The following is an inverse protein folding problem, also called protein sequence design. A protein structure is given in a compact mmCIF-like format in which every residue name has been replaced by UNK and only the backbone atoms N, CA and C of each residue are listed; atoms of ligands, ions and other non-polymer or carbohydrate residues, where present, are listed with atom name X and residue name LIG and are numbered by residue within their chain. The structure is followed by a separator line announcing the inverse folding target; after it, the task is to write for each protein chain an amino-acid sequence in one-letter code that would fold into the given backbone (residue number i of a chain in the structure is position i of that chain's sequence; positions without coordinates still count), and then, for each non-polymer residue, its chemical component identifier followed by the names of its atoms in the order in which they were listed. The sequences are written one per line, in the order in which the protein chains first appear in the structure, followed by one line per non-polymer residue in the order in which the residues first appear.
data_IF_783411194891
#
_entry.id   IF_783411194891
#
_cell.length_a   1.000
_cell.length_b   1.000
_cell.length_c   1.000
_cell.angle_alpha   90.00
_cell.angle_beta   90.00
_cell.angle_gamma   90.00
#
_symmetry.space_group_name_H-M   'P 1'
#
loop_
_entity.id
_entity.type
_entity.pdbx_description
1 polymer ?
#
# COMPACT_ATOMS: atom_id res chain seq x y z
N UNK A 1 1.03 -6.08 40.66
CA UNK A 1 -0.84 -6.65 39.81
C UNK A 1 -1.67 -6.34 39.09
N UNK A 2 -1.64 -5.32 38.65
CA UNK A 2 -3.13 -4.80 37.78
C UNK A 2 -2.71 -5.30 35.85
N UNK A 3 -1.14 -5.36 35.79
CA UNK A 3 -0.82 -5.66 34.50
C UNK A 3 -1.01 -7.21 33.81
N UNK A 4 -0.96 -7.88 34.88
CA UNK A 4 -0.88 -9.62 34.46
C UNK A 4 -2.37 -9.87 34.50
N UNK A 5 -3.46 -9.02 35.05
CA UNK A 5 -5.13 -9.48 34.96
C UNK A 5 -5.49 -8.84 33.60
N UNK A 6 -4.85 -7.72 32.97
CA UNK A 6 -5.13 -7.47 31.66
C UNK A 6 -4.84 -8.03 30.88
N UNK A 7 -3.73 -9.04 30.85
CA UNK A 7 -3.03 -9.20 29.72
C UNK A 7 -3.63 -11.04 30.08
N UNK A 8 -4.59 -11.63 31.02
CA UNK A 8 -5.31 -12.55 31.20
C UNK A 8 -6.51 -12.37 30.31
N UNK A 9 -7.37 -11.58 31.05
CA UNK A 9 -8.39 -11.01 30.09
C UNK A 9 -8.03 -11.19 28.23
N UNK A 10 -6.91 -10.30 27.88
CA UNK A 10 -7.01 -10.53 26.27
C UNK A 10 -6.72 -11.80 26.12
N UNK A 11 -5.67 -12.68 26.79
CA UNK A 11 -5.42 -13.80 26.26
C UNK A 11 -6.63 -14.63 26.18
N UNK A 12 -7.41 -14.46 27.60
CA UNK A 12 -8.88 -14.95 27.64
C UNK A 12 -9.84 -14.95 26.30
N UNK A 13 -9.82 -13.26 26.05
CA UNK A 13 -10.90 -13.12 24.79
C UNK A 13 -10.07 -13.95 23.60
N UNK A 14 -8.80 -14.22 23.33
CA UNK A 14 -8.12 -14.57 22.70
C UNK A 14 -9.04 -15.86 22.09
N UNK A 15 -9.41 -16.69 23.16
CA UNK A 15 -9.78 -18.19 22.86
C UNK A 15 -11.49 -18.31 22.55
N UNK A 16 -12.01 -16.93 22.27
CA UNK A 16 -12.92 -17.11 21.55
C UNK A 16 -13.49 -16.20 21.29
N UNK A 17 -12.17 -15.61 19.93
CA UNK A 17 -12.42 -14.71 18.96
C UNK A 17 -12.54 -15.64 17.94
N UNK A 18 -13.23 -15.12 16.84
CA UNK A 18 -13.27 -15.73 15.35
C UNK A 18 -11.89 -15.15 14.90
N UNK A 19 -11.21 -16.11 14.15
CA UNK A 19 -9.66 -15.82 13.39
C UNK A 19 -10.40 -15.38 11.97
N UNK A 20 -10.56 -14.64 11.15
CA UNK A 20 -10.51 -14.21 9.45
C UNK A 20 -9.30 -14.74 9.47
N UNK A 21 -9.17 -15.57 8.00
CA UNK A 21 -7.81 -15.72 6.89
C UNK A 21 -8.59 -15.13 5.70
N UNK A 22 -7.71 -14.22 5.00
CA UNK A 22 -7.19 -13.99 3.99
C UNK A 22 -6.37 -14.33 2.99
N UNK A 23 -6.39 -14.05 1.48
CA UNK A 23 -5.46 -13.94 1.06
C UNK A 23 -5.67 -13.84 -0.34
N UNK A 24 -4.54 -12.95 -0.73
CA UNK A 24 -5.16 -12.40 -2.42
C UNK A 24 -4.05 -12.49 -2.86
N UNK A 25 -3.82 -12.88 -4.08
CA UNK A 25 -2.93 -13.16 -5.42
C UNK A 25 -3.08 -12.57 -6.52
N UNK A 26 -1.92 -12.36 -7.24
CA UNK A 26 -2.42 -11.74 -8.36
C UNK A 26 -1.55 -11.04 -9.44
N UNK A 27 -1.77 -10.09 -9.98
CA UNK A 27 -0.15 -9.70 -11.45
C UNK A 27 -0.60 -8.34 -11.08
N UNK A 28 0.59 -7.45 -11.23
CA UNK A 28 0.81 -5.88 -11.64
C UNK A 28 1.59 -5.66 -12.24
N UNK A 29 1.28 -4.55 -13.31
CA UNK A 29 1.86 -4.50 -14.39
C UNK A 29 2.50 -2.44 -14.23
N UNK A 30 4.06 -2.47 -13.90
CA UNK A 30 3.88 -0.48 -13.86
C UNK A 30 4.82 -0.29 -15.21
N UNK A 31 4.05 0.44 -15.85
CA UNK A 31 5.16 1.00 -16.74
C UNK A 31 6.20 1.99 -16.98
N UNK A 32 6.66 2.50 -15.01
CA UNK A 32 7.63 3.20 -15.03
C UNK A 32 8.47 2.74 -13.62
N UNK A 33 8.69 1.62 -13.81
CA UNK A 33 9.68 1.32 -12.57
C UNK A 33 10.59 1.92 -12.12
N UNK A 34 11.34 2.25 -13.15
CA UNK A 34 12.62 3.12 -13.09
C UNK A 34 12.43 5.04 -12.46
N UNK A 35 11.17 5.52 -12.21
CA UNK A 35 10.66 6.58 -11.92
C UNK A 35 11.16 7.64 -12.87
N UNK A 36 11.22 7.13 -13.70
CA UNK A 36 12.42 8.29 -14.90
C UNK A 36 11.21 8.98 -15.74
N UNK A 37 12.02 10.54 -16.19
CA UNK A 37 11.82 11.47 -17.38
C UNK A 37 11.68 11.08 -18.77
N UNK A 38 13.01 10.24 -18.52
CA UNK A 38 13.20 9.96 -20.56
C UNK A 38 12.75 8.76 -20.68
N UNK A 39 12.60 8.51 -21.99
CA UNK A 39 11.86 7.49 -22.59
C UNK A 39 13.08 6.37 -22.27
N UNK A 40 14.33 6.80 -22.98
CA UNK A 40 15.46 5.77 -23.08
C UNK A 40 15.89 4.91 -21.18
N UNK A 41 15.40 5.65 -20.30
CA UNK A 41 15.70 5.37 -18.94
C UNK A 41 14.37 4.93 -18.16
N UNK A 42 12.95 4.78 -18.78
CA UNK A 42 12.15 4.19 -18.51
C UNK A 42 12.06 2.81 -18.74
N UNK A 43 11.75 1.95 -17.37
CA UNK A 43 11.62 0.87 -17.38
C UNK A 43 10.37 0.22 -16.70
N UNK A 44 9.94 -0.71 -17.75
CA UNK A 44 8.09 -1.34 -17.06
C UNK A 44 8.55 -2.20 -16.71
N UNK A 45 7.71 -3.10 -16.27
CA UNK A 45 7.98 -4.66 -15.62
C UNK A 45 6.50 -5.37 -15.05
N UNK A 46 6.38 -6.42 -14.91
CA UNK A 46 5.06 -7.13 -14.35
C UNK A 46 5.86 -7.96 -13.44
N UNK A 47 4.76 -7.61 -11.82
CA UNK A 47 5.37 -8.63 -10.71
C UNK A 47 4.18 -9.34 -10.17
N UNK A 48 4.35 -10.72 -9.58
CA UNK A 48 3.34 -11.29 -9.45
C UNK A 48 3.32 -11.11 -7.93
N UNK A 49 2.49 -10.64 -6.89
CA UNK A 49 1.96 -10.28 -5.56
C UNK A 49 1.06 -11.57 -5.20
N UNK A 50 1.50 -11.23 -4.32
CA UNK A 50 1.15 -12.14 -2.86
C UNK A 50 1.05 -11.74 -1.55
N UNK A 51 -0.69 -11.98 -0.96
CA UNK A 51 -0.76 -11.19 0.55
C UNK A 51 -1.78 -12.53 1.25
N UNK A 52 -1.43 -12.41 2.35
CA UNK A 52 -1.65 -13.76 3.33
C UNK A 52 -2.07 -13.14 4.70
N UNK A 53 -2.90 -12.82 5.01
CA UNK A 53 -3.27 -12.19 6.53
C UNK A 53 -4.27 -13.12 7.50
N UNK A 54 -3.73 -13.30 8.96
CA UNK A 54 -4.82 -13.49 9.94
C UNK A 54 -5.12 -12.21 10.92
N UNK A 55 -6.52 -12.48 11.01
CA UNK A 55 -6.89 -11.24 11.51
C UNK A 55 -8.16 -11.67 12.26
N UNK A 56 -8.51 -10.63 13.95
CA UNK A 56 -9.11 -10.36 15.20
C UNK A 56 -9.94 -9.48 15.02
N UNK A 57 -10.87 -9.39 15.41
CA UNK A 57 -11.65 -8.39 16.16
C UNK A 57 -12.41 -8.10 17.03
N UNK A 58 -12.02 -7.21 18.19
CA UNK A 58 -12.46 -7.64 19.54
C UNK A 58 -13.57 -6.26 19.48
N UNK A 59 -14.41 -6.23 20.01
CA UNK A 59 -15.71 -5.26 19.83
C UNK A 59 -15.38 -4.39 21.39
N UNK A 60 -15.18 -3.98 21.89
CA UNK A 60 -15.02 -3.02 23.24
C UNK A 60 -15.82 -2.27 23.68
N UNK A 61 -16.64 -1.75 22.86
CA UNK A 61 -18.15 -0.89 22.95
C UNK A 61 -19.24 -0.95 21.62
N UNK A 62 -20.07 -1.29 21.85
CA UNK A 62 -20.93 -1.02 21.19
C UNK A 62 -20.87 -0.30 19.73
N UNK A 63 -19.90 0.58 19.80
CA UNK A 63 -19.66 1.58 18.42
C UNK A 63 -17.76 1.14 18.52
N UNK A 64 -17.14 0.80 19.49
CA UNK A 64 -15.85 0.96 18.92
C UNK A 64 -15.09 -0.30 19.01
N UNK A 65 -14.47 -0.61 17.78
CA UNK A 65 -14.17 -2.17 17.80
C UNK A 65 -11.84 -2.38 17.53
N UNK A 66 -11.86 -3.05 18.60
CA UNK A 66 -10.31 -3.57 17.70
C UNK A 66 -9.78 -4.40 17.02
N UNK A 67 -9.19 -3.63 16.11
CA UNK A 67 -8.93 -4.67 14.91
C UNK A 67 -7.13 -4.85 15.11
N UNK A 68 -6.32 -6.53 15.09
CA UNK A 68 -5.68 -6.63 15.46
C UNK A 68 -5.07 -8.17 13.81
N UNK A 69 -3.87 -7.62 13.47
CA UNK A 69 -3.67 -8.48 12.30
C UNK A 69 -2.13 -8.88 12.32
N UNK A 70 -2.41 -9.58 11.31
CA UNK A 70 -0.74 -10.09 10.80
C UNK A 70 -0.71 -10.31 9.74
N UNK A 71 0.36 -10.36 9.04
CA UNK A 71 0.02 -10.30 7.56
C UNK A 71 1.63 -11.07 6.76
N UNK A 72 1.74 -11.55 5.86
CA UNK A 72 3.11 -11.82 4.78
C UNK A 72 2.82 -11.53 3.61
N UNK A 73 3.34 -10.56 2.74
CA UNK A 73 3.30 -10.00 1.78
C UNK A 73 4.62 -10.32 1.25
N UNK A 74 4.74 -10.68 -0.19
CA UNK A 74 5.33 -10.73 -1.38
C UNK A 74 5.36 -10.45 -2.76
N UNK A 75 6.51 -9.88 -3.23
CA UNK A 75 6.18 -9.68 -4.55
C UNK A 75 7.26 -10.17 -5.51
N UNK A 76 7.09 -10.33 -6.85
CA UNK A 76 8.12 -11.39 -7.39
C UNK A 76 8.41 -10.47 -8.76
N UNK A 77 9.08 -9.73 -9.26
CA UNK A 77 9.40 -9.15 -10.49
C UNK A 77 10.19 -10.19 -11.08
N UNK A 78 9.29 -9.83 -12.82
CA UNK A 78 9.85 -10.51 -13.85
C UNK A 78 11.21 -10.71 -14.34
N UNK A 79 11.95 -9.38 -14.71
CA UNK A 79 12.68 -8.52 -14.90
C UNK A 79 13.99 -8.49 -14.13
N UNK A 80 13.04 -7.90 -12.79
CA UNK A 80 13.90 -6.89 -12.22
C UNK A 80 13.74 -7.57 -10.58
N UNK A 81 14.38 -8.85 -10.60
CA UNK A 81 14.49 -9.06 -8.98
C UNK A 81 14.95 -8.77 -8.20
N UNK A 82 15.71 -7.93 -8.50
CA UNK A 82 16.37 -6.59 -7.37
C UNK A 82 15.24 -6.03 -6.33
N UNK A 83 14.18 -5.86 -6.92
CA UNK A 83 12.67 -5.47 -6.28
C UNK A 83 12.33 -6.74 -5.89
N UNK A 84 12.13 -7.61 -5.71
CA UNK A 84 11.67 -8.81 -5.26
C UNK A 84 11.59 -8.72 -3.86
N UNK A 85 10.71 -8.55 -3.10
CA UNK A 85 9.90 -8.76 -1.78
C UNK A 85 9.63 -10.02 -1.14
N UNK A 86 9.89 -10.08 0.36
CA UNK A 86 8.85 -10.55 1.36
C UNK A 86 9.08 -10.05 2.63
N UNK A 87 7.84 -9.35 2.70
CA UNK A 87 7.68 -9.12 4.34
C UNK A 87 6.67 -9.59 5.35
N UNK A 88 6.91 -9.77 6.48
CA UNK A 88 6.30 -10.51 7.76
C UNK A 88 5.62 -9.06 7.96
N UNK A 89 4.14 -8.49 8.60
CA UNK A 89 3.90 -7.63 9.49
C UNK A 89 2.84 -7.51 10.59
N UNK A 90 2.61 -7.05 10.90
CA UNK A 90 1.71 -6.97 12.19
C UNK A 90 1.09 -5.56 12.35
N UNK A 91 -0.12 -5.40 12.34
CA UNK A 91 -1.34 -4.16 12.77
C UNK A 91 -2.00 -4.35 14.05
N UNK A 92 -2.41 -3.00 14.23
CA UNK A 92 -3.52 -2.67 15.24
C UNK A 92 -4.63 -2.14 15.24
N UNK A 93 -5.09 -1.50 14.88
CA UNK A 93 -6.76 -0.82 14.55
C UNK A 93 -7.53 -0.74 15.35
N UNK A 94 -7.98 0.97 15.66
CA UNK A 94 -9.24 1.65 16.66
C UNK A 94 -10.08 1.75 15.15
N UNK A 95 -11.10 1.05 14.98
CA UNK A 95 -12.53 1.23 14.74
C UNK A 95 -13.90 1.99 15.56
N UNK A 96 -13.81 3.01 14.99
CA UNK A 96 -15.35 3.60 15.25
C UNK A 96 -16.68 3.63 14.59
N UNK A 97 -17.74 3.86 14.89
CA UNK A 97 -19.04 3.84 13.80
C UNK A 97 -20.17 4.92 14.73
N UNK A 98 -20.09 5.29 13.85
CA UNK A 98 -21.16 6.97 14.95
C UNK A 98 -22.70 6.39 15.41
N UNK A 99 -22.55 5.17 14.56
CA UNK A 99 -24.43 4.56 14.87
C UNK A 99 -24.03 3.54 14.38
N UNK A 100 -25.47 3.13 14.39
CA UNK A 100 -25.58 1.05 13.83
C UNK A 100 -26.52 1.24 12.27
N UNK A 101 -26.78 2.46 12.41
CA UNK A 101 -27.09 2.11 10.82
C UNK A 101 -26.22 1.76 9.47
N UNK A 102 -26.89 1.86 8.35
CA UNK A 102 -25.89 1.47 7.40
C UNK A 102 -25.23 2.80 6.93
N UNK A 103 -25.74 4.01 6.80
CA UNK A 103 -25.54 5.40 6.38
C UNK A 103 -24.66 5.79 7.23
N UNK A 104 -24.30 4.78 8.52
CA UNK A 104 -23.78 5.53 9.89
C UNK A 104 -22.22 6.29 9.30
N UNK A 105 -21.68 6.73 9.58
CA UNK A 105 -19.73 7.13 9.27
C UNK A 105 -19.05 6.72 10.16
N UNK A 106 -18.14 6.35 10.04
CA UNK A 106 -16.94 5.45 10.44
C UNK A 106 -15.80 6.32 10.22
N UNK A 107 -15.08 6.03 10.86
CA UNK A 107 -13.19 5.68 10.61
C UNK A 107 -12.90 5.00 11.55
N UNK A 108 -11.76 4.17 10.68
CA UNK A 108 -10.27 3.69 11.34
C UNK A 108 -9.04 4.00 11.38
N UNK A 109 -8.62 4.08 12.64
CA UNK A 109 -7.12 4.70 13.04
C UNK A 109 -6.36 3.16 13.12
N UNK A 110 -5.41 3.65 12.24
CA UNK A 110 -4.55 1.65 12.16
C UNK A 110 -3.03 1.56 11.96
N UNK A 111 -2.14 1.12 12.67
CA UNK A 111 -0.89 1.20 13.00
C UNK A 111 -0.35 -0.34 12.16
N UNK A 112 0.41 -0.59 11.47
CA UNK A 112 1.53 -1.37 10.51
C UNK A 112 2.53 -1.39 11.08
N UNK A 113 3.51 -2.47 11.63
CA UNK A 113 4.64 -2.87 11.34
C UNK A 113 4.90 -4.00 10.81
N UNK A 114 6.10 -3.75 9.88
CA UNK A 114 6.38 -4.79 9.01
C UNK A 114 8.29 -4.81 8.80
N UNK A 115 8.38 -5.80 8.36
CA UNK A 115 9.88 -5.76 7.63
C UNK A 115 9.97 -6.44 6.39
N UNK A 116 10.49 -5.82 5.57
CA UNK A 116 10.74 -5.85 3.75
C UNK A 116 11.86 -6.30 3.47
N UNK A 117 11.81 -7.64 3.12
CA UNK A 117 13.45 -8.31 2.99
C UNK A 117 13.40 -8.42 1.19
N UNK A 118 14.26 -7.39 0.43
CA UNK A 118 14.63 -7.19 -0.90
C UNK A 118 15.58 -8.42 -0.85
N UNK A 119 15.48 -8.99 -2.51
CA UNK A 119 16.29 -9.71 -2.74
C UNK A 119 17.95 -8.84 -3.19
N UNK A 120 17.95 -7.65 -3.20
CA UNK A 120 18.73 -6.50 -2.91
C UNK A 120 18.98 -6.61 -1.67
N UNK A 121 19.62 -6.89 -0.68
CA UNK A 121 19.52 -6.62 0.80
C UNK A 121 19.95 -5.55 1.55
N UNK A 122 20.62 -4.36 0.66
CA UNK A 122 21.05 -3.19 0.85
C UNK A 122 19.48 -2.19 0.77
N UNK A 123 18.36 -2.44 0.01
CA UNK A 123 16.94 -2.30 0.37
C UNK A 123 16.31 -2.83 1.01
N UNK A 124 16.61 -3.79 1.85
CA UNK A 124 15.82 -4.34 2.94
C UNK A 124 15.51 -3.65 4.21
N UNK A 125 14.46 -3.90 5.23
CA UNK A 125 14.44 -2.28 6.16
C UNK A 125 12.69 -3.13 7.00
N UNK A 126 12.90 -2.10 7.65
CA UNK A 126 11.22 -2.04 8.49
C UNK A 126 10.65 -0.42 7.90
N UNK A 127 9.42 -1.35 7.17
CA UNK A 127 8.14 0.00 7.54
C UNK A 127 7.09 0.12 8.71
N UNK A 128 6.74 1.04 8.42
CA UNK A 128 5.82 0.98 9.32
C UNK A 128 4.67 1.90 8.63
N UNK A 129 3.42 1.93 8.85
CA UNK A 129 2.54 2.75 8.00
C UNK A 129 1.22 3.06 9.10
N UNK A 130 1.02 4.04 9.48
CA UNK A 130 0.12 4.55 10.23
C UNK A 130 -1.11 5.20 9.39
N UNK A 131 -1.90 4.70 9.36
CA UNK A 131 -3.01 4.85 8.51
C UNK A 131 -4.93 5.41 9.16
N UNK A 132 -5.06 6.65 8.79
CA UNK A 132 -6.58 7.25 9.18
C UNK A 132 -7.78 6.95 7.97
N UNK A 133 -8.40 6.10 8.05
CA UNK A 133 -9.61 6.22 7.22
C UNK A 133 -10.68 6.62 7.92
N UNK A 134 -11.75 6.98 6.93
CA UNK A 134 -13.01 7.27 7.26
C UNK A 134 -13.97 7.37 6.21
N UNK A 135 -15.54 7.23 6.55
CA UNK A 135 -16.50 6.87 5.62
C UNK A 135 -17.35 7.05 5.67
N UNK A 136 -17.97 6.75 4.87
CA UNK A 136 -20.42 7.04 4.72
C UNK A 136 -20.48 6.62 3.98
N UNK A 137 -21.72 5.86 3.49
CA UNK A 137 -22.74 5.35 3.11
C UNK A 137 -23.70 6.70 2.69
N UNK A 138 -23.60 7.46 1.63
CA UNK A 138 -24.68 8.61 0.84
C UNK A 138 -25.91 7.50 0.36
N UNK A 139 -26.00 6.67 -0.25
CA UNK A 139 -26.95 5.57 -0.11
C UNK A 139 -27.34 4.42 -0.13
N UNK A 140 -27.72 3.29 -0.42
CA UNK A 140 -27.84 2.11 -0.16
C UNK A 140 -26.48 0.96 -1.74
N UNK A 141 -25.96 1.83 -2.36
CA UNK A 141 -25.14 1.79 -3.49
C UNK A 141 -23.91 2.60 -3.64
N UNK A 142 -24.06 3.73 -3.01
CA UNK A 142 -22.78 4.99 -3.05
C UNK A 142 -21.98 5.24 -1.94
N UNK A 143 -20.87 4.82 -1.70
CA UNK A 143 -20.30 5.60 -0.68
C UNK A 143 -19.33 6.11 -1.07
N UNK A 144 -18.33 7.60 0.23
CA UNK A 144 -17.60 8.42 0.21
C UNK A 144 -16.64 7.48 0.92
N UNK A 145 -15.42 7.17 0.70
CA UNK A 145 -14.55 7.20 1.46
C UNK A 145 -13.02 8.09 1.21
N UNK A 146 -12.28 8.13 2.39
CA UNK A 146 -11.03 9.14 2.58
C UNK A 146 -10.24 8.65 3.38
N UNK A 147 -9.13 8.92 3.21
CA UNK A 147 -8.03 8.40 4.20
C UNK A 147 -7.01 9.57 4.11
N UNK A 148 -6.22 9.17 5.30
CA UNK A 148 -4.39 9.66 5.18
C UNK A 148 -3.81 8.74 5.44
N UNK A 149 -2.21 8.93 4.97
CA UNK A 149 -1.31 7.57 5.85
C UNK A 149 0.15 8.44 5.81
N UNK A 150 0.72 8.31 7.00
CA UNK A 150 1.85 8.12 6.95
C UNK A 150 2.77 7.03 6.85
N UNK A 151 3.60 7.17 5.77
CA UNK A 151 4.48 5.74 5.69
C UNK A 151 5.85 5.89 6.08
N UNK A 152 6.96 5.22 6.68
CA UNK A 152 8.30 5.44 7.01
C UNK A 152 8.65 3.96 7.09
N UNK A 153 9.42 3.94 5.90
CA UNK A 153 10.51 3.31 5.89
C UNK A 153 12.56 3.33 6.25
N UNK A 154 12.80 2.37 7.29
CA UNK A 154 14.08 2.31 7.42
C UNK A 154 14.93 1.43 7.45
N UNK A 155 15.89 1.76 6.09
CA UNK A 155 17.12 0.66 5.58
C UNK A 155 18.36 0.77 6.78
N UNK A 156 19.43 -0.59 6.22
CA UNK A 156 20.28 -0.45 7.11
C UNK A 156 21.54 0.56 5.68
N UNK A 157 20.87 0.77 4.94
CA UNK A 157 21.64 1.43 3.72
C UNK A 157 20.49 2.84 3.84
N UNK A 158 20.96 3.96 4.54
CA UNK A 158 19.78 5.30 4.82
C UNK A 158 19.63 6.29 3.71
N UNK A 159 20.38 5.54 2.32
CA UNK A 159 19.79 5.91 1.08
C UNK A 159 18.66 6.00 0.76
N UNK A 160 17.94 3.78 0.97
CA UNK A 160 16.97 3.78 0.98
C UNK A 160 15.74 3.47 1.84
N UNK A 161 16.09 5.00 2.94
CA UNK A 161 15.19 5.64 4.11
C UNK A 161 14.31 6.26 3.67
N UNK A 162 12.90 5.99 3.85
CA UNK A 162 11.87 7.11 2.88
C UNK A 162 11.19 7.41 3.70
N UNK A 163 10.28 8.50 3.71
CA UNK A 163 8.98 8.61 4.71
C UNK A 163 8.22 9.64 3.22
N UNK A 164 6.97 9.09 3.49
CA UNK A 164 5.74 9.57 2.50
C UNK A 164 4.61 9.78 3.23
N UNK A 165 3.98 10.85 3.25
CA UNK A 165 2.47 11.34 2.98
C UNK A 165 1.44 10.39 1.68
N UNK A 166 0.01 10.12 2.33
CA UNK A 166 -0.68 9.83 1.66
C UNK A 166 -1.58 10.62 1.79
N UNK A 167 -2.39 10.95 1.42
CA UNK A 167 -3.95 11.33 0.98
C UNK A 167 -4.91 11.03 0.07
N UNK A 168 -5.95 10.47 0.44
CA UNK A 168 -7.10 9.66 -0.48
C UNK A 168 -8.13 9.80 -0.48
N UNK A 169 -9.39 10.24 -1.60
CA UNK A 169 -10.56 10.14 -1.25
C UNK A 169 -10.80 8.77 -2.82
N UNK A 170 -12.22 8.13 -2.56
CA UNK A 170 -12.68 7.80 -3.38
C UNK A 170 -14.09 8.02 -3.39
N UNK A 171 -15.06 7.60 -4.97
CA UNK A 171 -16.08 7.09 -4.50
C UNK A 171 -16.35 5.91 -4.59
N UNK A 172 -17.36 4.80 -4.31
CA UNK A 172 -17.58 3.57 -4.20
C UNK A 172 -19.11 3.54 -4.75
N UNK A 173 -19.44 2.20 -5.56
CA UNK A 173 -20.36 2.02 -5.95
C UNK A 173 -21.13 0.56 -6.09
N UNK A 174 -21.95 0.53 -5.75
CA UNK A 174 -22.19 -0.82 -5.53
C UNK A 174 -23.12 -1.04 -7.17
N UNK A 175 -22.79 -1.44 -8.22
CA UNK A 175 -23.37 -1.57 -9.23
C UNK A 175 -24.69 -2.50 -9.26
N UNK A 176 -23.82 -3.74 -9.31
CA UNK A 176 -25.28 -5.02 -8.13
C UNK A 176 -24.71 -5.46 -7.20
N UNK A 177 -25.38 -6.88 -6.42
CA UNK A 177 -25.00 -7.22 -5.80
C UNK A 177 -23.86 -8.00 -5.68
N UNK A 178 -23.34 -7.86 -6.92
CA UNK A 178 -22.23 -8.44 -7.07
C UNK A 178 -20.41 -8.05 -7.28
N UNK A 179 -20.99 -6.95 -8.18
CA UNK A 179 -20.14 -5.66 -8.86
C UNK A 179 -19.95 -4.92 -8.40
N UNK A 180 -18.83 -4.24 -7.79
CA UNK A 180 -18.63 -2.60 -7.16
C UNK A 180 -17.68 -2.25 -7.85
N UNK A 181 -17.68 -0.81 -7.92
CA UNK A 181 -16.71 -0.32 -9.02
C UNK A 181 -16.36 1.22 -8.33
N UNK A 182 -15.17 1.07 -8.49
CA UNK A 182 -15.04 2.38 -7.59
C UNK A 182 -13.81 3.55 -8.46
N UNK A 183 -13.98 4.52 -8.32
CA UNK A 183 -13.20 5.86 -8.98
C UNK A 183 -12.60 7.03 -7.53
N UNK A 184 -10.84 6.67 -7.82
CA UNK A 184 -10.46 7.92 -6.28
C UNK A 184 -9.13 9.02 -6.99
N UNK A 185 -8.83 9.67 -6.24
CA UNK A 185 -7.89 10.54 -6.56
C UNK A 185 -7.02 10.21 -5.11
N UNK A 186 -5.63 10.13 -5.91
CA UNK A 186 -4.79 9.84 -4.54
C UNK A 186 -3.46 11.19 -4.69
N UNK A 187 -3.08 11.71 -3.29
CA UNK A 187 -2.25 12.83 -3.37
C UNK A 187 -0.64 12.02 -2.40
N UNK A 188 0.26 12.13 -3.14
CA UNK A 188 1.74 11.52 -2.41
C UNK A 188 2.51 12.59 -2.01
N UNK A 189 3.43 12.60 -1.26
CA UNK A 189 4.68 13.81 -0.92
C UNK A 189 5.31 13.00 -0.03
N UNK A 190 6.30 13.10 -0.85
CA UNK A 190 7.91 12.44 0.17
C UNK A 190 8.97 12.21 -0.51
N UNK A 191 9.77 11.47 -0.15
CA UNK A 191 10.70 9.91 -1.11
C UNK A 191 10.51 9.68 -1.95
N UNK A 192 11.11 10.19 -3.09
CA UNK A 192 10.87 9.24 -4.14
C UNK A 192 12.31 8.63 -4.75
N UNK A 193 12.87 7.47 -5.13
CA UNK A 193 14.06 7.36 -5.91
C UNK A 193 13.84 7.23 -7.77
N UNK A 194 14.73 7.80 -8.21
CA UNK A 194 14.47 8.14 -9.72
C UNK A 194 15.85 7.61 -10.37
N UNK A 195 16.02 6.33 -11.00
CA UNK A 195 16.94 5.89 -11.90
C UNK A 195 17.24 6.38 -12.95
N UNK A 196 18.25 6.82 -13.44
CA UNK A 196 18.89 7.54 -14.90
C UNK A 196 20.16 6.73 -15.15
N UNK A 197 20.52 6.77 -16.14
CA UNK A 197 21.41 6.78 -16.92
C UNK A 197 22.56 8.02 -16.81
N UNK A 198 23.75 7.99 -15.85
CA UNK A 198 24.58 8.81 -15.96
C UNK A 198 25.38 9.51 -17.06
N UNK A 199 25.96 10.61 -17.18
CA UNK A 199 25.22 12.12 -16.29
C UNK A 199 24.20 12.81 -16.53
N UNK A 200 23.26 13.02 -15.44
CA UNK A 200 22.43 13.67 -15.24
C UNK A 200 22.51 14.97 -14.28
N UNK A 201 22.95 15.81 -14.36
CA UNK A 201 23.35 17.48 -13.95
C UNK A 201 22.37 17.80 -13.22
N UNK A 202 21.11 17.80 -14.51
CA UNK A 202 19.65 18.33 -13.86
C UNK A 202 18.81 18.06 -12.96
N UNK A 203 19.33 16.79 -12.56
CA UNK A 203 18.81 15.74 -11.21
C UNK A 203 19.51 16.05 -10.27
N UNK A 204 20.98 15.46 -10.18
CA UNK A 204 21.94 15.50 -9.29
C UNK A 204 22.06 16.75 -8.32
N UNK A 205 21.51 17.84 -8.78
CA UNK A 205 21.95 19.49 -8.28
C UNK A 205 20.64 19.57 -7.13
N UNK A 206 19.58 19.03 -7.24
CA UNK A 206 18.78 18.63 -6.48
C UNK A 206 18.45 17.17 -5.94
N UNK A 207 19.00 16.12 -5.96
CA UNK A 207 19.08 15.40 -5.00
C UNK A 207 19.42 15.20 -3.91
N UNK A 208 18.98 14.68 -3.18
CA UNK A 208 19.07 14.55 -1.44
C UNK A 208 20.28 13.96 -1.44
N UNK A 209 20.39 12.59 -2.05
CA UNK A 209 21.78 11.71 -1.90
C UNK A 209 21.42 11.41 -3.45
N UNK A 210 22.36 10.24 -3.55
CA UNK A 210 22.60 9.23 -4.91
C UNK A 210 23.77 8.04 -4.81
N UNK A 211 23.33 7.22 -5.06
CA UNK A 211 24.14 5.97 -5.68
C UNK A 211 24.09 5.23 -6.81
N UNK A 212 25.12 4.60 -6.97
CA UNK A 212 25.36 4.23 -8.27
C UNK A 212 24.64 2.17 -8.54
N UNK A 213 23.70 2.13 -9.29
CA UNK A 213 22.98 1.12 -9.02
C UNK A 213 22.81 0.72 -10.20
N UNK A 214 22.83 -1.66 -10.00
CA UNK A 214 22.63 -2.26 -10.76
C UNK A 214 21.49 -2.89 -10.97
N UNK A 215 20.47 -2.61 -10.14
CA UNK A 215 18.79 -2.81 -10.39
C UNK A 215 18.26 -3.30 -11.75
N UNK A 216 18.29 -2.79 -12.69
CA UNK A 216 18.58 -2.75 -14.04
C UNK A 216 19.09 -3.00 -14.89
N UNK A 217 20.18 -3.58 -14.41
CA UNK A 217 21.29 -4.19 -15.29
C UNK A 217 22.39 -3.33 -15.97
N UNK A 218 22.76 -3.70 -17.03
CA UNK A 218 23.60 -3.00 -18.34
C UNK A 218 22.70 -1.54 -18.69
N UNK A 219 23.04 -0.43 -19.49
CA UNK A 219 23.97 0.77 -18.81
C UNK A 219 23.55 0.78 -16.90
N UNK A 220 24.67 0.52 -15.97
CA UNK A 220 24.31 1.44 -14.94
C UNK A 220 23.61 2.39 -14.86
N UNK A 221 22.89 2.65 -13.61
CA UNK A 221 22.18 3.66 -13.57
C UNK A 221 22.41 4.30 -12.33
N UNK A 222 22.21 5.92 -11.89
CA UNK A 222 22.89 5.97 -10.44
C UNK A 222 21.20 6.68 -10.10
N UNK A 223 20.73 5.94 -9.28
CA UNK A 223 19.35 5.98 -8.25
C UNK A 223 19.75 7.56 -7.44
N UNK A 224 18.86 8.45 -7.73
CA UNK A 224 18.81 10.07 -7.21
C UNK A 224 17.41 9.86 -6.54
N UNK A 225 17.50 10.26 -4.55
CA UNK A 225 16.72 10.28 -3.84
C UNK A 225 16.18 11.87 -3.83
N UNK A 226 15.20 11.94 -4.02
CA UNK A 226 14.51 13.24 -4.45
C UNK A 226 13.26 13.45 -3.48
N UNK A 227 12.69 15.15 -3.06
CA UNK A 227 11.44 15.07 -2.92
C UNK A 227 10.23 15.11 -3.70
N UNK A 228 9.60 14.35 -3.75
CA UNK A 228 8.28 14.32 -5.50
C UNK A 228 7.05 14.17 -4.64
N UNK A 229 6.54 15.25 -5.60
CA UNK A 229 4.97 15.19 -5.25
C UNK A 229 3.79 14.62 -6.46
N UNK A 230 3.35 13.38 -6.02
CA UNK A 230 2.52 13.04 -6.98
C UNK A 230 0.72 12.69 -6.80
N UNK A 231 0.19 13.04 -8.33
CA UNK A 231 -1.31 13.02 -8.44
C UNK A 231 -1.46 12.30 -9.16
N UNK A 232 -2.49 10.91 -8.40
CA UNK A 232 -2.87 9.72 -9.43
C UNK A 232 -4.35 9.63 -9.53
N UNK A 233 -4.92 9.40 -10.50
CA UNK A 233 -6.30 8.93 -10.43
C UNK A 233 -6.39 7.28 -10.23
N UNK A 234 -6.98 6.96 -9.86
CA UNK A 234 -7.26 5.44 -9.51
C UNK A 234 -8.68 4.97 -9.46
N UNK A 235 -9.02 3.71 -10.74
CA UNK A 235 -10.38 3.00 -10.98
C UNK A 235 -9.77 1.62 -10.13
N UNK A 236 -11.31 1.14 -9.94
CA UNK A 236 -10.85 -0.36 -9.47
C UNK A 236 -12.34 -1.06 -9.87
N UNK A 237 -12.52 -2.09 -9.86
CA UNK A 237 -13.59 -3.35 -9.98
C UNK A 237 -13.90 -4.27 -9.25
N UNK A 238 -14.53 -4.78 -8.36
CA UNK A 238 -14.36 -6.10 -7.75
C UNK A 238 -15.91 -7.07 -8.23
N UNK A 239 -15.32 -8.20 -8.37
CA UNK A 239 -16.44 -9.61 -9.16
C UNK A 239 -16.55 -10.07 -7.98
N UNK A 240 -17.31 -10.13 -7.02
CA UNK A 240 -17.50 -11.85 -6.12
C UNK A 240 -18.23 -12.72 -6.89
N UNK A 241 -17.05 -13.99 -6.89
CA UNK A 241 -17.43 -15.61 -7.45
C UNK A 241 -18.37 -15.94 -6.93
N UNK A 242 -17.51 -16.04 -5.69
CA UNK A 242 -18.08 -17.09 -4.65
C UNK A 242 -18.32 -15.77 -2.66
N UNK A 243 -19.26 -16.78 -1.87
CA UNK A 243 -19.26 -15.81 -0.63
C UNK A 243 -17.99 -15.29 -0.27
N UNK A 244 -17.19 -16.56 -0.67
CA UNK A 244 -15.52 -16.79 0.00
C UNK A 244 -14.16 -15.77 -1.19
N UNK A 245 -15.00 -15.55 -2.35
CA UNK A 245 -13.80 -15.44 -3.11
C UNK A 245 -14.08 -13.86 -4.01
N UNK A 246 -13.31 -12.83 -4.66
CA UNK A 246 -13.75 -12.02 -5.54
C UNK A 246 -12.19 -12.09 -6.54
N UNK A 247 -12.79 -11.55 -7.76
CA UNK A 247 -11.22 -10.94 -8.49
C UNK A 247 -11.54 -9.46 -8.75
N UNK A 248 -10.43 -8.81 -8.38
CA UNK A 248 -10.24 -7.30 -8.50
C UNK A 248 -9.06 -7.08 -9.78
N UNK A 249 -10.15 -6.12 -10.43
CA UNK A 249 -9.20 -5.11 -11.42
C UNK A 249 -8.71 -4.18 -10.67
N UNK A 250 -7.90 -3.35 -10.75
CA UNK A 250 -7.31 -1.88 -10.67
C UNK A 250 -6.31 -1.28 -11.63
N UNK A 251 -6.97 -0.03 -11.86
CA UNK A 251 -5.49 0.77 -12.30
C UNK A 251 -5.71 2.25 -12.07
N UNK A 252 -4.27 2.39 -12.02
CA UNK A 252 -3.82 4.04 -11.44
C UNK A 252 -2.68 4.43 -12.46
N UNK A 253 -3.33 6.19 -12.99
CA UNK A 253 -2.92 6.68 -13.74
C UNK A 253 -2.05 7.84 -12.83
N UNK A 254 -0.67 8.29 -12.37
CA UNK A 254 0.01 8.78 -11.68
C UNK A 254 0.98 9.92 -12.52
N UNK A 255 0.97 11.08 -12.14
CA UNK A 255 1.98 11.93 -12.68
C UNK A 255 2.94 12.79 -11.66
N UNK A 256 3.85 12.50 -10.97
CA UNK A 256 5.20 12.70 -9.99
C UNK A 256 6.04 14.19 -10.66
N UNK A 257 5.73 14.46 -9.49
CA UNK A 257 7.29 16.30 -10.05
C UNK A 257 8.03 16.20 -9.28
N UNK A 258 9.34 16.90 -9.37
CA UNK A 258 9.87 16.97 -8.32
C UNK A 258 10.80 18.12 -9.74
N UNK A 259 10.93 19.25 -9.54
CA UNK A 259 11.49 20.70 -10.06
C UNK A 259 13.19 20.36 -10.28
N UNK A 260 13.45 19.92 -11.69
CA UNK A 260 12.79 19.98 -13.11
C UNK A 260 12.38 18.59 -13.99
N UNK A 261 12.16 18.00 -12.93
CA UNK A 261 11.80 16.46 -13.27
C UNK A 261 10.29 16.29 -12.99
N UNK A 262 9.60 15.50 -14.24
CA UNK A 262 8.27 14.93 -14.34
C UNK A 262 8.27 13.84 -15.24
N UNK A 263 7.33 12.97 -14.19
CA UNK A 263 7.24 11.91 -14.93
C UNK A 263 5.56 10.92 -14.93
N UNK A 264 5.48 10.27 -16.10
CA UNK A 264 4.38 9.54 -16.06
C UNK A 264 3.95 7.84 -15.88
N UNK A 265 3.35 7.37 -14.80
CA UNK A 265 3.33 6.14 -14.34
C UNK A 265 1.54 5.50 -14.59
N UNK A 266 1.50 4.83 -15.35
CA UNK A 266 0.33 4.11 -15.43
C UNK A 266 0.42 2.14 -14.59
N UNK A 267 -0.15 1.89 -13.61
CA UNK A 267 -0.13 0.91 -12.90
C UNK A 267 -1.50 0.15 -13.29
N UNK A 268 -1.10 -1.24 -13.65
CA UNK A 268 -2.61 -1.93 -14.19
C UNK A 268 -2.31 -3.39 -12.95
N UNK A 269 -3.52 -3.70 -12.47
CA UNK A 269 -3.54 -4.91 -11.22
C UNK A 269 -4.46 -5.63 -11.59
N UNK A 270 -4.26 -7.19 -11.41
CA UNK A 270 -5.44 -8.39 -11.35
C UNK A 270 -5.46 -9.41 -10.54
N UNK A 271 -5.84 -9.38 -9.60
CA UNK A 271 -5.86 -10.08 -8.41
C UNK A 271 -6.66 -11.08 -7.93
N UNK A 272 -6.97 -12.25 -7.60
CA UNK A 272 -7.90 -13.19 -6.67
C UNK A 272 -7.79 -12.86 -5.37
N UNK A 273 -8.88 -12.86 -4.71
CA UNK A 273 -9.14 -12.29 -2.89
C UNK A 273 -10.21 -13.56 -2.34
N UNK A 274 -9.18 -14.49 -1.69
CA UNK A 274 -10.44 -15.16 -0.85
C UNK A 274 -10.24 -14.63 0.69
N UNK A 275 -11.23 -15.06 1.47
CA UNK A 275 -11.49 -15.00 2.90
C UNK A 275 -12.51 -15.54 3.42
N UNK A 276 -12.12 -16.51 4.46
CA UNK A 276 -13.06 -17.13 5.48
C UNK A 276 -12.80 -16.47 7.04
#
# INVERSE_FOLDING_TARGET
MTLSIVLLILLSSFARAEWRLAGETGVVYNSNLSNSDRSADVRDDWAWNSDISAGNALQLTRDLRLNLGADLRGELWDRFGAFNTIGPGASAGLRYRFDLGRQAPWFLLEDRFGYDRFQDTAQSGYDNVLNFQAGIALSDRIALEGGYAFESFVAPNDFYDRQLHRANASIVFDVTSSLQVSAGYIYREGDVISYAVPPRPDIARFSIEREDEDVFGQPLRTAYKLLGRTHALSFSAAYQLTKYASVQLGYEYAVTTHDPLQYENHVVEANIAVAY
#
